data_IF_983042906591
#
_entry.id   IF_983042906591
#
_cell.length_a   1.000
_cell.length_b   1.000
_cell.length_c   1.000
_cell.angle_alpha   90.00
_cell.angle_beta   90.00
_cell.angle_gamma   90.00
#
_symmetry.space_group_name_H-M   'P 1'
#
loop_
_entity.id
_entity.type
_entity.pdbx_description
1 polymer ?
#
# COMPACT_ATOMS: atom_id res chain seq x y z
N UNK A 1 -0.48 16.53 8.53
CA UNK A 1 0.88 16.68 8.77
C UNK A 1 0.50 16.22 10.54
N UNK A 2 1.90 15.31 10.74
CA UNK A 2 2.13 15.34 12.22
C UNK A 2 2.50 15.72 12.96
N UNK A 3 3.45 17.27 12.34
CA UNK A 3 3.90 18.18 13.49
C UNK A 3 2.27 18.59 14.11
N UNK A 4 1.26 19.02 13.34
CA UNK A 4 -0.36 19.55 13.38
C UNK A 4 -0.63 18.56 14.77
N UNK A 5 -1.28 17.55 14.46
CA UNK A 5 -1.46 16.30 14.84
C UNK A 5 -0.79 16.65 16.49
N UNK A 6 0.80 16.39 16.42
CA UNK A 6 1.52 15.76 17.69
C UNK A 6 1.29 17.49 18.53
N UNK A 7 0.83 18.52 17.79
CA UNK A 7 0.72 20.29 18.43
C UNK A 7 -0.96 20.07 18.94
N UNK A 8 -1.47 19.43 18.66
CA UNK A 8 -3.29 19.61 19.12
C UNK A 8 -3.16 18.09 20.14
N UNK A 9 -2.58 16.95 20.18
CA UNK A 9 -2.29 15.96 21.44
C UNK A 9 -1.71 16.58 22.58
N UNK A 10 -0.76 17.67 22.22
CA UNK A 10 0.15 18.63 23.49
C UNK A 10 -0.88 19.58 24.24
N UNK A 11 -1.31 20.23 23.24
CA UNK A 11 -2.14 21.76 23.55
C UNK A 11 -3.64 21.99 23.30
N UNK A 12 -3.87 20.72 22.55
CA UNK A 12 -5.69 20.78 22.38
C UNK A 12 -6.29 21.31 23.79
N UNK A 13 -6.36 19.85 24.75
CA UNK A 13 -6.61 20.03 25.82
C UNK A 13 -6.36 21.83 26.73
N UNK A 14 -5.28 22.26 26.52
CA UNK A 14 -4.87 23.31 26.98
C UNK A 14 -5.31 24.59 26.54
N UNK A 15 -5.55 24.71 25.04
CA UNK A 15 -5.78 25.91 24.88
C UNK A 15 -6.88 25.22 23.45
N UNK A 16 -8.01 26.15 23.95
CA UNK A 16 -9.44 25.86 22.84
C UNK A 16 -8.59 26.62 21.24
N UNK A 17 -8.11 27.58 21.09
CA UNK A 17 -7.60 27.76 20.11
C UNK A 17 -6.93 27.12 19.07
N UNK A 18 -5.90 26.35 19.45
CA UNK A 18 -5.41 25.25 19.35
C UNK A 18 -6.36 24.22 18.17
N UNK A 19 -7.33 23.78 18.92
CA UNK A 19 -8.53 22.87 18.52
C UNK A 19 -9.47 23.65 17.26
N UNK A 20 -9.39 24.94 17.71
CA UNK A 20 -10.07 25.76 16.83
C UNK A 20 -9.37 25.97 15.43
N UNK A 21 -7.98 26.15 15.29
CA UNK A 21 -7.38 26.61 14.53
C UNK A 21 -7.20 24.86 13.68
N UNK A 22 -7.28 23.54 14.15
CA UNK A 22 -7.06 22.64 13.86
C UNK A 22 -8.13 22.23 12.64
N UNK A 23 -9.55 22.60 13.65
CA UNK A 23 -10.84 22.04 13.11
C UNK A 23 -11.25 23.11 11.50
N UNK A 24 -10.25 24.53 11.89
CA UNK A 24 -10.47 25.63 10.31
C UNK A 24 -10.05 24.62 9.39
N UNK A 25 -8.27 24.68 9.64
CA UNK A 25 -7.68 23.89 8.42
C UNK A 25 -7.94 22.70 8.01
N UNK A 26 -8.99 21.59 9.01
CA UNK A 26 -9.50 20.19 7.88
C UNK A 26 -10.86 20.87 7.56
N UNK A 27 -11.76 21.97 7.87
CA UNK A 27 -12.75 22.55 7.32
C UNK A 27 -12.01 22.85 5.47
N UNK A 28 -11.00 23.56 5.51
CA UNK A 28 -10.52 24.60 4.64
C UNK A 28 -10.22 23.20 3.81
N UNK A 29 -9.42 22.55 4.47
CA UNK A 29 -9.35 21.10 3.60
C UNK A 29 -10.42 20.35 2.65
N UNK A 30 -11.49 20.20 3.48
CA UNK A 30 -12.32 19.33 2.92
C UNK A 30 -12.88 20.62 1.78
N UNK A 31 -13.42 21.69 2.01
CA UNK A 31 -13.81 22.84 0.91
C UNK A 31 -13.41 22.78 -0.35
N UNK A 32 -12.01 22.89 -0.21
CA UNK A 32 -11.14 22.76 -1.44
C UNK A 32 -11.41 21.82 -2.36
N UNK A 33 -11.74 20.79 -1.53
CA UNK A 33 -12.07 19.09 -2.14
C UNK A 33 -13.09 19.59 -2.71
N UNK A 34 -14.47 19.56 -2.03
CA UNK A 34 -15.12 19.70 -3.04
C UNK A 34 -16.08 20.65 -3.77
N UNK A 35 -15.32 22.01 -3.70
CA UNK A 35 -14.78 22.59 -4.76
C UNK A 35 -14.14 22.22 -6.17
N UNK A 36 -13.17 21.85 -5.46
CA UNK A 36 -12.64 20.88 -6.75
C UNK A 36 -13.21 19.98 -7.49
N UNK A 37 -14.37 18.93 -6.87
CA UNK A 37 -15.46 18.26 -7.42
C UNK A 37 -16.08 18.80 -8.53
N UNK A 38 -16.71 20.23 -7.78
CA UNK A 38 -17.89 21.39 -8.19
C UNK A 38 -17.24 21.47 -9.70
N UNK A 39 -15.94 22.04 -9.68
CA UNK A 39 -14.94 22.80 -10.74
C UNK A 39 -14.85 21.51 -11.90
N UNK A 40 -14.52 20.18 -11.55
CA UNK A 40 -14.18 19.27 -12.45
C UNK A 40 -15.30 18.99 -12.80
N UNK A 41 -16.27 18.60 -12.65
CA UNK A 41 -17.78 17.89 -12.79
C UNK A 41 -18.10 18.65 -14.11
N UNK A 42 -18.35 17.89 -15.38
CA UNK A 42 -18.56 18.62 -16.61
C UNK A 42 -20.12 18.47 -16.61
N UNK A 43 -20.88 19.12 -17.78
CA UNK A 43 -22.18 19.43 -17.62
C UNK A 43 -23.32 17.71 -17.61
N UNK A 44 -22.35 16.62 -18.28
CA UNK A 44 -23.18 15.54 -18.49
C UNK A 44 -22.80 14.66 -16.54
N UNK A 45 -22.31 15.19 -15.49
CA UNK A 45 -22.39 15.10 -14.24
C UNK A 45 -20.90 13.92 -14.49
N UNK A 46 -20.04 13.71 -15.34
CA UNK A 46 -19.06 13.02 -15.54
C UNK A 46 -17.42 13.75 -15.19
N UNK A 47 -16.63 13.49 -14.10
CA UNK A 47 -15.59 13.80 -13.73
C UNK A 47 -14.23 12.89 -14.78
N UNK A 48 -13.31 13.51 -15.41
CA UNK A 48 -12.11 12.85 -16.05
C UNK A 48 -11.55 13.06 -15.01
N UNK A 49 -10.97 12.19 -14.06
CA UNK A 49 -9.47 12.11 -13.95
C UNK A 49 -7.98 11.63 -14.38
N UNK A 50 -6.93 12.86 -14.06
CA UNK A 50 -5.80 12.28 -14.81
C UNK A 50 -5.14 11.39 -13.72
N UNK A 51 -4.01 10.32 -14.45
CA UNK A 51 -3.02 9.58 -13.79
C UNK A 51 -2.08 9.67 -14.11
N UNK A 52 -0.22 10.24 -13.82
CA UNK A 52 0.22 9.79 -14.01
C UNK A 52 0.84 8.02 -13.78
N UNK A 53 1.20 8.04 -15.16
CA UNK A 53 1.60 6.56 -15.11
C UNK A 53 2.95 6.14 -13.87
N UNK A 54 3.81 6.93 -14.12
CA UNK A 54 5.27 6.54 -13.53
C UNK A 54 5.26 7.94 -12.64
N UNK A 55 4.45 8.23 -11.26
CA UNK A 55 4.36 9.63 -10.62
C UNK A 55 5.59 9.20 -9.32
N UNK A 56 5.92 7.96 -8.95
CA UNK A 56 6.60 7.12 -7.93
C UNK A 56 7.59 7.12 -8.56
N UNK A 57 8.66 7.14 -7.60
CA UNK A 57 10.62 6.52 -8.34
C UNK A 57 10.40 4.84 -8.49
N UNK A 58 9.09 4.02 -7.52
CA UNK A 58 9.05 2.85 -7.96
C UNK A 58 8.04 2.09 -8.94
N UNK A 59 7.62 3.28 -10.08
CA UNK A 59 6.99 2.93 -10.89
C UNK A 59 5.50 3.06 -10.79
N UNK A 60 4.62 3.31 -9.18
CA UNK A 60 3.79 3.30 -9.19
C UNK A 60 3.08 4.55 -9.46
N UNK A 61 1.88 4.39 -9.89
CA UNK A 61 0.60 5.40 -10.11
C UNK A 61 0.63 6.37 -9.40
N UNK A 62 0.47 7.74 -9.92
CA UNK A 62 -0.17 8.95 -8.77
C UNK A 62 -1.29 9.46 -9.52
N UNK A 63 -1.94 10.26 -9.05
CA UNK A 63 -3.03 11.31 -9.51
C UNK A 63 -2.20 12.07 -9.81
N UNK A 64 -2.56 12.67 -11.55
CA UNK A 64 -1.99 14.05 -11.77
C UNK A 64 -3.32 14.93 -12.53
N UNK A 65 -2.65 16.15 -12.88
CA UNK A 65 -4.14 17.30 -13.65
C UNK A 65 -5.22 17.41 -12.52
N UNK A 66 -5.49 18.48 -12.32
CA UNK A 66 -6.39 19.42 -11.42
C UNK A 66 -6.38 19.48 -10.35
N UNK A 67 -7.38 19.71 -9.59
CA UNK A 67 -7.07 20.02 -8.24
C UNK A 67 -7.60 18.97 -7.25
N UNK A 68 -8.34 17.68 -8.07
CA UNK A 68 -8.63 16.47 -7.55
C UNK A 68 -7.97 15.31 -7.48
N UNK A 69 -7.51 14.63 -6.38
CA UNK A 69 -6.76 13.62 -7.14
C UNK A 69 -7.21 12.49 -6.25
N UNK A 70 -8.30 11.27 -7.09
CA UNK A 70 -8.97 10.39 -6.72
C UNK A 70 -7.91 9.33 -6.11
N UNK A 71 -7.17 9.08 -6.08
CA UNK A 71 -6.11 8.10 -5.25
C UNK A 71 -5.88 8.81 -4.38
N UNK A 72 -6.21 9.94 -3.57
CA UNK A 72 -6.04 10.35 -1.84
C UNK A 72 -6.86 11.18 -1.45
N UNK A 73 -8.58 10.41 -1.87
CA UNK A 73 -10.10 10.70 -1.23
C UNK A 73 -9.53 10.02 0.15
N UNK A 74 -10.08 10.61 1.00
CA UNK A 74 -9.78 9.87 2.46
C UNK A 74 -10.52 9.17 2.56
N UNK A 75 -10.44 8.08 3.41
CA UNK A 75 -11.67 7.16 3.54
C UNK A 75 -12.74 7.38 4.24
N UNK A 76 -12.10 8.16 5.61
CA UNK A 76 -13.24 8.52 6.71
C UNK A 76 -14.00 9.92 6.55
N UNK A 77 -15.07 9.58 6.58
CA UNK A 77 -16.12 10.46 6.88
C UNK A 77 -15.44 12.05 7.88
N UNK A 78 -15.57 13.27 7.13
CA UNK A 78 -15.01 14.21 7.49
C UNK A 78 -16.20 15.85 7.66
N UNK A 79 -16.81 15.71 9.00
CA UNK A 79 -17.64 17.02 9.47
C UNK A 79 -18.55 16.29 8.66
N UNK A 80 -19.46 15.11 8.53
CA UNK A 80 -20.76 14.39 8.33
C UNK A 80 -20.88 14.14 6.78
N UNK A 81 -19.14 14.84 5.63
CA UNK A 81 -19.40 14.20 4.26
C UNK A 81 -18.47 13.08 3.86
N UNK A 82 -19.04 12.14 3.40
CA UNK A 82 -17.30 11.43 2.98
C UNK A 82 -17.57 11.75 1.36
N UNK A 83 -16.61 11.96 1.12
CA UNK A 83 -16.07 12.41 -0.16
C UNK A 83 -16.14 11.48 -1.56
N UNK A 84 -15.95 10.14 -1.09
CA UNK A 84 -16.31 9.06 -2.03
C UNK A 84 -17.16 9.15 -2.21
N UNK A 85 -18.47 9.15 -1.79
CA UNK A 85 -19.71 9.31 -1.52
C UNK A 85 -19.95 10.08 -3.27
N UNK A 86 -19.20 10.64 -3.49
CA UNK A 86 -19.57 11.82 -4.62
C UNK A 86 -19.25 11.29 -6.08
N UNK A 87 -18.75 9.91 -5.91
CA UNK A 87 -18.42 8.95 -7.29
C UNK A 87 -19.62 7.80 -7.02
N UNK A 88 -20.29 8.22 -8.09
CA UNK A 88 -21.61 7.11 -8.13
C UNK A 88 -21.93 6.88 -9.11
N UNK A 89 -22.43 5.83 -9.40
CA UNK A 89 -22.95 4.83 -10.98
C UNK A 89 -24.50 5.66 -11.09
N UNK A 90 -24.27 6.25 -12.35
CA UNK A 90 -25.79 6.58 -12.79
C UNK A 90 -27.06 6.04 -12.73
N UNK A 91 -27.83 6.02 -13.08
CA UNK A 91 -29.16 5.29 -13.08
C UNK A 91 -28.96 4.24 -13.60
N UNK A 92 -29.21 2.87 -13.80
CA UNK A 92 -29.30 1.81 -14.01
C UNK A 92 -28.01 1.61 -14.32
N UNK A 93 -27.02 1.64 -13.74
CA UNK A 93 -25.42 0.83 -13.20
C UNK A 93 -24.99 0.85 -12.16
N UNK A 94 -24.10 0.32 -11.75
CA UNK A 94 -23.27 -0.34 -10.81
C UNK A 94 -22.18 -0.06 -10.49
N UNK A 95 -21.59 -0.16 -9.63
CA UNK A 95 -19.99 0.05 -9.27
C UNK A 95 -19.45 -1.32 -9.13
N UNK A 96 -18.55 -1.62 -9.85
CA UNK A 96 -17.72 -3.16 -9.03
C UNK A 96 -16.74 -2.69 -8.58
N UNK A 97 -16.41 -2.78 -7.31
CA UNK A 97 -15.05 -1.71 -6.31
C UNK A 97 -14.46 -3.53 -6.25
N UNK A 98 -13.26 -4.02 -6.78
CA UNK A 98 -12.47 -5.34 -6.27
C UNK A 98 -10.84 -5.19 -6.10
N UNK A 99 -10.34 -5.40 -4.58
CA UNK A 99 -8.99 -4.51 -4.43
C UNK A 99 -7.99 -5.96 -4.36
N UNK A 100 -6.92 -6.02 -4.00
CA UNK A 100 -5.76 -7.01 -3.65
C UNK A 100 -5.63 -7.43 -2.55
N UNK A 101 -5.67 -8.27 -2.14
CA UNK A 101 -5.71 -8.19 -0.63
C UNK A 101 -4.20 -8.56 -0.14
N UNK A 102 -3.79 -7.04 0.34
CA UNK A 102 -2.69 -7.34 0.79
C UNK A 102 -1.51 -7.47 0.30
N UNK A 103 -1.67 -7.32 -1.29
CA UNK A 103 -0.27 -7.48 -2.00
C UNK A 103 0.98 -6.92 -1.91
N UNK A 104 1.31 -6.01 -1.45
CA UNK A 104 2.87 -5.54 -0.72
C UNK A 104 3.54 -7.23 0.06
N UNK A 105 2.68 -7.47 0.87
CA UNK A 105 2.82 -8.40 2.15
C UNK A 105 3.31 -9.82 1.03
N UNK A 106 2.82 -9.90 0.65
CA UNK A 106 2.56 -11.21 -0.93
C UNK A 106 4.32 -11.08 -1.42
N UNK A 107 4.30 -9.67 -2.31
CA UNK A 107 5.49 -9.48 -3.09
C UNK A 107 6.84 -9.58 -2.20
N UNK A 108 6.90 -9.13 -0.65
CA UNK A 108 7.56 -9.23 0.03
C UNK A 108 7.63 -10.32 0.05
N UNK A 109 7.22 -11.67 0.41
CA UNK A 109 7.40 -12.61 0.88
C UNK A 109 8.15 -13.36 -0.27
N UNK A 110 7.41 -13.48 -1.71
CA UNK A 110 8.41 -13.68 -2.73
C UNK A 110 9.34 -13.70 -2.98
N UNK A 111 9.75 -11.89 -3.21
CA UNK A 111 11.15 -11.23 -3.28
C UNK A 111 11.97 -11.69 -2.19
N UNK A 112 11.62 -12.26 -0.65
CA UNK A 112 12.28 -12.65 0.11
C UNK A 112 12.64 -13.98 0.01
N UNK A 113 11.79 -14.50 -0.93
CA UNK A 113 12.03 -16.44 -1.09
C UNK A 113 11.39 -16.99 -0.15
N UNK A 114 10.63 -16.70 0.86
CA UNK A 114 10.11 -17.27 1.88
C UNK A 114 8.70 -18.22 1.41
N UNK A 115 9.19 -19.28 0.64
CA UNK A 115 8.54 -20.25 0.70
C UNK A 115 7.46 -20.79 1.60
N UNK A 116 7.69 -21.14 2.39
CA UNK A 116 6.84 -21.38 3.71
C UNK A 116 5.59 -20.85 4.27
N UNK A 117 5.96 -19.27 4.26
CA UNK A 117 4.97 -18.01 4.65
C UNK A 117 4.41 -17.70 3.41
N UNK A 118 4.69 -17.91 1.93
CA UNK A 118 3.85 -17.85 0.59
C UNK A 118 2.66 -19.41 0.58
N UNK A 119 3.28 -20.49 1.24
CA UNK A 119 2.61 -21.80 0.94
C UNK A 119 1.38 -21.80 2.24
N UNK A 120 1.89 -20.66 3.90
CA UNK A 120 0.88 -20.74 4.39
C UNK A 120 -0.30 -19.54 4.04
N UNK A 121 0.15 -18.49 3.25
CA UNK A 121 -0.90 -17.40 2.56
C UNK A 121 -1.61 -18.08 1.75
N UNK A 122 -1.00 -19.27 0.58
CA UNK A 122 -2.06 -19.80 0.11
C UNK A 122 -3.04 -21.27 0.43
N UNK A 123 -2.92 -20.94 1.62
CA UNK A 123 -3.59 -22.42 2.07
C UNK A 123 -4.63 -22.07 3.50
N UNK A 124 -4.83 -20.35 3.25
CA UNK A 124 -5.86 -19.72 4.60
C UNK A 124 -6.10 -18.64 4.09
N UNK A 125 -7.63 -18.50 3.98
CA UNK A 125 -8.49 -17.44 3.54
C UNK A 125 -7.66 -15.69 4.51
N UNK A 126 -7.29 -15.92 5.70
CA UNK A 126 -7.02 -14.79 6.37
C UNK A 126 -5.56 -14.48 6.39
N UNK A 127 -4.96 -13.64 5.17
CA UNK A 127 -3.18 -13.30 5.56
C UNK A 127 -2.73 -13.15 6.76
N UNK A 128 -3.20 -12.71 7.79
CA UNK A 128 -3.05 -12.22 9.40
C UNK A 128 -2.70 -13.57 9.82
N UNK A 129 -4.12 -14.75 9.58
CA UNK A 129 -3.57 -16.20 10.24
C UNK A 129 -2.86 -16.30 9.65
N UNK A 130 -2.64 -16.62 8.75
CA UNK A 130 -0.85 -17.40 7.68
C UNK A 130 0.19 -17.17 8.60
N UNK A 131 0.26 -15.61 8.57
CA UNK A 131 1.74 -14.89 9.38
C UNK A 131 0.99 -15.54 11.36
N UNK A 132 0.49 -15.53 11.36
CA UNK A 132 -0.03 -15.99 12.99
C UNK A 132 0.48 -17.14 13.39
N UNK A 133 0.20 -18.22 12.43
CA UNK A 133 0.67 -19.75 11.93
C UNK A 133 2.22 -19.45 12.09
N UNK A 134 2.29 -18.81 11.07
CA UNK A 134 3.86 -19.20 11.16
C UNK A 134 4.99 -17.89 12.23
N UNK A 135 4.37 -17.66 12.56
CA UNK A 135 4.88 -16.95 14.33
C UNK A 135 4.69 -17.64 15.65
N UNK A 136 3.82 -18.89 15.48
CA UNK A 136 3.54 -19.68 16.38
C UNK A 136 2.74 -18.98 17.57
N UNK A 137 1.48 -18.55 16.85
CA UNK A 137 1.05 -17.59 17.61
C UNK A 137 -0.61 -17.84 17.77
N UNK A 138 -0.95 -19.11 16.74
CA UNK A 138 -2.39 -19.82 16.20
C UNK A 138 -1.89 -21.43 15.72
N UNK A 139 -2.96 -21.96 15.68
CA UNK A 139 -3.12 -23.42 15.46
C UNK A 139 -3.71 -23.73 14.40
N UNK A 140 -3.51 -24.15 13.41
CA UNK A 140 -4.66 -23.91 12.41
C UNK A 140 -5.71 -25.06 12.46
N UNK A 141 -6.35 -25.49 13.79
CA UNK A 141 -6.63 -26.55 13.91
C UNK A 141 -8.16 -26.02 14.90
N UNK A 142 -7.34 -24.70 15.25
CA UNK A 142 -8.43 -23.40 15.86
C UNK A 142 -9.47 -22.60 15.26
N UNK A 143 -9.83 -22.81 14.20
CA UNK A 143 -10.73 -22.10 12.85
C UNK A 143 -9.88 -21.23 13.06
N UNK A 144 -11.17 -20.25 12.40
CA UNK A 144 -10.85 -18.45 11.88
C UNK A 144 -10.29 -17.81 13.54
N UNK A 145 -9.07 -17.33 12.93
CA UNK A 145 -8.80 -16.15 13.80
C UNK A 145 -9.10 -14.92 13.64
N UNK A 146 -9.97 -14.14 12.47
CA UNK A 146 -10.77 -13.74 12.59
C UNK A 146 -11.66 -12.89 13.33
N UNK A 147 -12.41 -14.50 13.25
CA UNK A 147 -13.75 -15.00 14.17
C UNK A 147 -13.30 -14.88 15.90
N UNK A 148 -12.78 -15.71 16.09
CA UNK A 148 -12.06 -16.06 17.69
C UNK A 148 -11.26 -15.39 18.27
N UNK A 149 -10.93 -14.63 17.42
CA UNK A 149 -9.21 -13.99 18.32
C UNK A 149 -9.06 -12.50 17.53
N UNK A 150 -10.06 -11.48 17.50
CA UNK A 150 -9.94 -10.31 16.71
C UNK A 150 -8.58 -9.80 17.58
N UNK A 151 -8.68 -9.76 18.56
CA UNK A 151 -7.39 -8.55 18.87
C UNK A 151 -6.04 -9.39 18.81
N UNK A 152 -5.98 -10.72 18.93
CA UNK A 152 -4.82 -11.31 18.21
C UNK A 152 -3.85 -10.85 16.53
N UNK A 153 -5.65 -11.38 15.90
CA UNK A 153 -5.32 -10.83 14.85
C UNK A 153 -4.82 -9.46 14.14
N UNK A 154 -5.53 -8.33 15.00
CA UNK A 154 -5.12 -7.14 14.78
C UNK A 154 -3.20 -6.55 15.37
N UNK A 155 -2.89 -7.25 16.59
CA UNK A 155 -1.73 -7.35 16.87
C UNK A 155 -0.45 -8.03 15.95
N UNK A 156 -1.06 -9.08 15.18
CA UNK A 156 -0.47 -9.80 14.07
C UNK A 156 -0.52 -8.65 12.18
N UNK A 157 -1.58 -8.04 12.76
CA UNK A 157 -1.87 -7.06 11.45
C UNK A 157 -0.72 -5.86 11.97
N UNK A 158 -0.46 -5.31 12.82
CA UNK A 158 0.60 -4.66 13.21
C UNK A 158 1.89 -5.07 13.13
N UNK A 159 2.52 -6.05 13.72
CA UNK A 159 3.55 -6.85 13.40
C UNK A 159 4.06 -6.83 12.37
N UNK A 160 3.24 -7.49 11.26
CA UNK A 160 3.45 -7.39 9.96
C UNK A 160 3.33 -6.51 8.93
N UNK A 161 2.73 -5.44 9.38
CA UNK A 161 2.99 -4.11 8.19
C UNK A 161 4.05 -3.24 9.15
N UNK A 162 4.28 -3.06 10.55
CA UNK A 162 5.15 -2.36 10.82
C UNK A 162 6.52 -2.74 10.70
N UNK A 163 7.08 -3.99 10.81
CA UNK A 163 8.32 -4.87 10.44
C UNK A 163 8.76 -5.28 9.56
N UNK A 164 8.09 -5.16 8.32
CA UNK A 164 8.16 -5.93 7.16
C UNK A 164 9.00 -5.23 6.42
N UNK A 165 9.66 -4.30 6.79
CA UNK A 165 10.49 -3.03 5.82
C UNK A 165 11.63 -2.51 7.01
N UNK A 166 11.73 -3.42 7.95
CA UNK A 166 12.92 -3.12 9.01
C UNK A 166 12.75 -2.12 9.90
N UNK A 167 11.66 -1.97 10.62
CA UNK A 167 10.95 -0.85 11.91
C UNK A 167 11.83 -1.29 13.08
N UNK A 168 11.96 -0.52 13.73
CA UNK A 168 12.87 -0.99 14.82
C UNK A 168 11.72 -0.92 16.34
N UNK A 169 12.21 -1.54 16.91
CA UNK A 169 11.49 -1.28 18.45
C UNK A 169 10.78 -0.16 19.04
N UNK A 170 12.04 0.74 18.59
CA UNK A 170 11.72 2.17 19.25
C UNK A 170 10.25 2.93 18.28
N UNK A 171 10.58 2.95 16.86
CA UNK A 171 9.80 3.57 15.83
C UNK A 171 8.22 2.58 15.69
N UNK A 172 8.47 0.97 16.45
CA UNK A 172 7.10 0.19 16.34
C UNK A 172 6.89 0.75 17.56
N UNK A 173 7.29 1.01 18.77
CA UNK A 173 6.64 1.50 19.79
C UNK A 173 5.95 2.39 20.11
N UNK A 174 6.29 3.63 18.93
CA UNK A 174 5.67 5.02 18.37
C UNK A 174 4.76 4.55 17.69
N UNK A 175 4.87 4.15 16.98
CA UNK A 175 3.57 3.64 15.65
C UNK A 175 2.28 2.76 16.11
N UNK A 176 2.53 2.17 17.37
CA UNK A 176 1.62 1.39 17.68
C UNK A 176 0.93 2.14 19.29
N UNK A 177 1.87 3.01 19.59
CA UNK A 177 1.71 3.39 21.21
C UNK A 177 1.34 2.49 21.98
N UNK A 178 2.73 1.11 22.27
CA UNK A 178 3.16 -0.14 22.65
C UNK A 178 4.08 0.57 23.73
N UNK A 179 3.74 -0.23 24.93
CA UNK A 179 5.54 -0.55 25.64
C UNK A 179 6.63 -0.73 24.95
N UNK A 180 7.67 -0.21 24.95
CA UNK A 180 8.77 -0.85 24.24
C UNK A 180 9.55 -2.06 24.53
N UNK A 181 8.82 -2.55 25.44
CA UNK A 181 9.36 -4.15 25.95
C UNK A 181 9.03 -5.17 24.98
N UNK A 182 7.08 -4.51 24.91
CA UNK A 182 6.24 -5.16 24.28
C UNK A 182 6.50 -5.61 22.06
N UNK A 183 6.82 -3.89 21.98
CA UNK A 183 7.34 -3.95 20.89
C UNK A 183 8.91 -4.33 20.41
N UNK A 184 9.47 -4.07 21.15
CA UNK A 184 11.06 -5.31 21.12
C UNK A 184 10.79 -6.39 21.17
N UNK A 185 9.89 -7.28 21.76
CA UNK A 185 9.34 -8.61 21.88
C UNK A 185 8.96 -9.24 20.27
N UNK A 186 7.91 -7.79 20.13
CA UNK A 186 7.22 -8.40 18.83
C UNK A 186 7.78 -8.27 16.92
N UNK A 187 9.11 -7.36 17.47
CA UNK A 187 10.05 -7.33 16.69
C UNK A 187 11.10 -8.52 16.40
N UNK A 188 11.34 -8.97 17.35
CA UNK A 188 12.34 -9.87 17.66
C UNK A 188 11.69 -11.41 17.20
N UNK A 189 10.14 -11.42 17.27
CA UNK A 189 9.73 -12.50 17.06
C UNK A 189 9.31 -12.63 15.09
N UNK A 190 9.27 -11.63 14.78
CA UNK A 190 9.07 -11.33 13.29
C UNK A 190 10.55 -11.64 12.99
N UNK A 191 11.38 -10.81 13.21
CA UNK A 191 12.99 -11.69 12.95
C UNK A 191 12.68 -13.20 12.86
N UNK A 192 13.06 -13.45 13.64
CA UNK A 192 13.61 -15.02 14.02
C UNK A 192 12.32 -15.90 13.29
N UNK A 193 11.28 -15.33 13.36
CA UNK A 193 10.02 -16.32 12.96
C UNK A 193 10.09 -16.55 11.20
N UNK A 194 10.06 -15.13 11.06
CA UNK A 194 10.27 -14.60 9.27
C UNK A 194 11.72 -14.34 8.54
N UNK A 195 12.58 -15.62 9.07
CA UNK A 195 14.19 -14.59 8.94
C UNK A 195 14.44 -14.88 7.08
N UNK A 196 13.69 -14.97 6.66
CA UNK A 196 13.82 -14.99 5.35
C UNK A 196 13.96 -13.27 4.65
N UNK A 197 12.98 -12.92 5.05
CA UNK A 197 12.48 -11.08 5.21
C UNK A 197 13.64 -10.49 5.67
N UNK A 198 14.59 -10.67 6.77
CA UNK A 198 15.47 -10.21 7.24
C UNK A 198 17.11 -10.50 6.45
N UNK A 199 16.66 -11.61 6.09
CA UNK A 199 17.93 -12.37 5.14
C UNK A 199 18.04 -11.41 3.66
N UNK A 200 17.06 -11.48 3.42
CA UNK A 200 16.75 -10.40 2.13
C UNK A 200 17.36 -9.06 2.07
N UNK A 201 17.28 -8.41 3.03
CA UNK A 201 17.53 -6.72 3.80
C UNK A 201 19.38 -6.99 3.81
N UNK A 202 19.59 -7.77 4.09
CA UNK A 202 21.37 -8.61 4.30
C UNK A 202 21.82 -8.72 3.14
N UNK A 203 20.91 -9.02 1.91
CA UNK A 203 21.62 -9.37 0.69
C UNK A 203 21.22 -7.91 -0.18
N UNK A 204 20.05 -7.34 -0.19
CA UNK A 204 20.45 -5.68 -0.86
C UNK A 204 21.43 -5.11 0.14
N UNK A 205 21.46 -5.06 1.92
CA UNK A 205 22.66 -4.16 2.24
C UNK A 205 24.18 -4.31 1.44
N UNK A 206 24.30 -5.77 1.44
CA UNK A 206 25.29 -6.57 0.61
C UNK A 206 25.78 -5.89 -0.77
N UNK A 207 24.91 -6.22 -1.91
CA UNK A 207 24.89 -5.79 -2.80
C UNK A 207 24.90 -3.94 -3.15
N UNK A 208 24.29 -3.22 -2.37
CA UNK A 208 24.25 -1.86 -1.80
C UNK A 208 25.57 -1.59 -1.67
N UNK A 209 26.46 -2.22 -0.66
CA UNK A 209 28.40 -1.83 -0.42
C UNK A 209 29.11 -2.31 -1.83
N UNK A 210 28.67 -3.06 -2.24
CA UNK A 210 29.17 -3.33 -3.46
C UNK A 210 29.11 -2.43 -4.09
N UNK A 211 28.08 -2.26 -5.09
CA UNK A 211 27.94 -1.19 -6.02
C UNK A 211 28.69 0.21 -5.66
N UNK A 212 28.81 0.56 -3.88
CA UNK A 212 29.54 1.92 -3.60
C UNK A 212 30.97 1.29 -3.95
N UNK A 213 31.28 0.38 -3.82
CA UNK A 213 33.39 -0.02 -3.74
C UNK A 213 33.47 0.08 -4.92
N UNK A 214 32.42 -0.36 -6.13
CA UNK A 214 32.61 -0.47 -7.43
C UNK A 214 32.54 0.59 -8.02
N UNK A 215 32.15 1.14 -7.27
CA UNK A 215 31.42 3.26 -7.95
C UNK A 215 30.31 2.24 -8.96
N UNK A 216 29.97 1.44 -9.33
CA UNK A 216 28.53 1.00 -10.50
C UNK A 216 27.41 1.31 -9.89
N UNK A 217 26.44 2.06 -10.38
CA UNK A 217 24.89 2.23 -10.18
C UNK A 217 24.21 0.79 -10.09
N UNK A 218 23.41 1.42 -8.83
CA UNK A 218 22.61 0.42 -8.21
C UNK A 218 21.51 0.01 -9.18
N UNK A 219 21.29 -0.82 -9.43
CA UNK A 219 20.18 -0.99 -10.48
C UNK A 219 18.91 -2.76 -10.23
N UNK A 220 18.16 -2.32 -9.73
CA UNK A 220 17.17 -3.44 -9.26
C UNK A 220 15.87 -4.02 -10.64
N UNK A 221 16.43 -4.89 -10.82
CA UNK A 221 15.60 -5.59 -11.67
C UNK A 221 14.01 -6.49 -10.67
N UNK A 222 13.36 -6.42 -11.60
CA UNK A 222 11.75 -6.56 -11.25
C UNK A 222 11.25 -7.91 -12.39
N UNK A 223 11.07 -8.99 -11.91
CA UNK A 223 10.11 -10.15 -12.52
C UNK A 223 9.87 -9.85 -13.94
N UNK A 224 9.17 -8.40 -13.81
CA UNK A 224 8.22 -8.05 -15.06
C UNK A 224 9.45 -7.33 -16.14
N UNK A 225 10.49 -7.78 -15.71
CA UNK A 225 11.34 -7.04 -16.85
C UNK A 225 11.95 -5.55 -16.64
N UNK A 226 11.17 -4.88 -15.47
CA UNK A 226 11.39 -3.63 -15.62
C UNK A 226 12.27 -3.18 -14.46
N UNK A 227 13.12 -2.12 -14.26
CA UNK A 227 14.10 -1.99 -13.33
C UNK A 227 14.21 -0.85 -12.40
N UNK A 228 14.32 -0.73 -11.23
CA UNK A 228 14.14 0.42 -10.44
C UNK A 228 15.61 1.00 -10.56
N UNK A 229 15.98 1.73 -10.98
CA UNK A 229 17.17 2.65 -10.62
C UNK A 229 17.85 3.56 -9.59
N UNK A 230 18.63 3.47 -8.98
CA UNK A 230 18.89 4.52 -7.67
C UNK A 230 19.85 5.11 -8.67
N UNK A 231 20.97 4.90 -9.68
CA UNK A 231 22.13 5.50 -9.98
C UNK A 231 23.22 4.61 -9.43
N UNK A 232 24.07 6.32 -9.56
CA UNK A 232 25.14 6.07 -8.17
C UNK A 232 24.88 5.87 -6.96
N UNK A 233 25.44 5.41 -6.06
CA UNK A 233 25.31 5.42 -4.49
C UNK A 233 26.55 6.10 -4.05
N UNK A 234 26.09 7.04 -3.12
CA UNK A 234 26.79 7.50 -1.98
C UNK A 234 26.85 7.10 -0.72
N UNK A 235 27.97 7.71 -0.25
CA UNK A 235 28.21 7.35 1.36
C UNK A 235 27.93 8.59 2.08
N UNK A 236 27.43 8.93 2.99
CA UNK A 236 27.12 9.95 3.38
C UNK A 236 26.20 10.12 5.11
N UNK A 237 27.17 11.16 5.57
CA UNK A 237 27.62 11.00 6.99
C UNK A 237 26.53 11.67 7.54
N UNK A 238 25.75 11.27 8.56
CA UNK A 238 24.09 12.49 9.05
C UNK A 238 24.01 11.39 10.76
N UNK A 239 24.60 12.31 11.50
CA UNK A 239 24.46 12.13 12.75
C UNK A 239 25.33 10.93 13.47
N UNK A 240 26.19 11.38 13.03
CA UNK A 240 27.77 10.54 13.16
C UNK A 240 27.22 8.78 12.29
N UNK A 241 26.26 8.76 11.79
CA UNK A 241 25.98 7.55 11.05
C UNK A 241 26.41 7.50 9.70
N UNK A 242 26.81 6.52 9.36
CA UNK A 242 27.34 6.45 7.39
C UNK A 242 26.33 5.70 7.21
N UNK A 243 25.47 6.29 6.09
CA UNK A 243 24.58 5.66 5.30
C UNK A 243 24.29 5.74 3.75
N UNK A 244 24.17 5.00 2.93
CA UNK A 244 24.17 5.17 1.60
C UNK A 244 22.77 5.94 1.00
N UNK A 245 22.90 6.46 0.07
CA UNK A 245 22.58 7.33 -0.23
C UNK A 245 22.22 7.42 -1.81
N UNK A 246 21.08 7.88 -2.32
CA UNK A 246 20.68 7.92 -3.77
C UNK A 246 20.30 9.23 -4.29
N UNK A 247 19.89 9.48 -5.27
CA UNK A 247 18.99 10.85 -6.00
C UNK A 247 17.82 10.00 -6.45
N UNK A 248 16.88 9.54 -6.69
CA UNK A 248 15.87 9.54 -7.04
C UNK A 248 14.76 10.17 -7.35
N UNK A 249 14.13 10.19 -8.72
CA UNK A 249 13.34 11.00 -9.66
C UNK A 249 11.65 10.43 -9.06
N UNK A 250 11.23 11.80 -8.32
CA UNK A 250 9.45 11.39 -8.03
C UNK A 250 8.88 12.71 -8.49
N UNK A 251 7.91 12.91 -9.01
CA UNK A 251 7.00 13.67 -10.10
C UNK A 251 7.83 14.76 -10.76
N UNK A 252 9.05 14.50 -11.26
CA UNK A 252 9.80 15.20 -12.13
C UNK A 252 10.71 15.95 -10.89
N UNK A 253 11.22 15.33 -9.80
CA UNK A 253 12.00 16.13 -9.12
C UNK A 253 13.43 15.76 -8.47
N UNK A 254 13.93 15.86 -8.57
CA UNK A 254 15.28 15.00 -7.94
C UNK A 254 15.37 15.12 -6.49
N UNK A 255 15.43 13.67 -5.84
CA UNK A 255 15.44 14.34 -4.15
C UNK A 255 16.46 12.66 -4.08
N UNK A 256 17.15 13.35 -2.41
CA UNK A 256 18.33 12.35 -2.15
C UNK A 256 16.88 11.37 -1.06
N UNK A 257 17.73 10.37 -1.67
CA UNK A 257 16.79 9.13 -0.58
C UNK A 257 18.12 8.25 0.30
N UNK A 258 17.63 7.88 1.38
CA UNK A 258 18.43 6.96 2.00
C UNK A 258 18.41 5.36 2.07
N UNK A 259 19.20 4.80 1.75
CA UNK A 259 19.39 4.04 1.27
C UNK A 259 19.82 2.63 1.96
N UNK A 260 19.03 1.34 2.31
CA UNK A 260 19.09 0.25 2.94
C UNK A 260 18.55 -0.84 2.75
N UNK A 261 18.96 -1.87 3.25
CA UNK A 261 17.52 -3.01 2.97
C UNK A 261 16.14 -2.78 3.02
N UNK A 262 16.03 -2.48 4.23
CA UNK A 262 13.95 -2.46 4.23
C UNK A 262 13.92 -1.35 3.82
N UNK A 263 14.05 -0.30 3.13
CA UNK A 263 13.99 0.70 2.32
C UNK A 263 13.97 0.17 0.65
N UNK A 264 14.70 -0.41 0.67
CA UNK A 264 15.18 -1.18 -0.77
C UNK A 264 13.86 -2.09 -0.74
N UNK A 265 13.79 -2.89 -0.24
CA UNK A 265 13.26 -3.94 -0.08
C UNK A 265 11.11 -3.35 -0.30
N UNK A 266 11.13 -2.55 0.63
CA UNK A 266 9.61 -2.04 0.34
C UNK A 266 9.39 -1.37 -0.82
N UNK A 267 10.60 -0.53 -1.50
CA UNK A 267 10.72 -0.05 -3.06
C UNK A 267 10.14 -1.05 -4.10
N UNK A 268 11.08 -2.76 -3.93
CA UNK A 268 10.60 -3.45 -4.82
C UNK A 268 9.37 -4.15 -4.84
N UNK A 269 9.30 -4.07 -3.05
CA UNK A 269 7.58 -5.19 -3.08
C UNK A 269 6.88 -4.20 -3.81
N UNK A 270 6.54 -2.59 -3.75
CA UNK A 270 5.50 -1.75 -4.19
C UNK A 270 5.88 -1.83 -5.92
N UNK A 271 7.20 -1.88 -6.52
CA UNK A 271 7.53 -1.53 -7.60
C UNK A 271 7.24 -3.50 -8.22
N UNK A 272 6.95 -4.51 -7.56
CA UNK A 272 6.42 -5.66 -7.93
C UNK A 272 4.85 -5.69 -8.05
N UNK A 273 4.56 -4.86 -6.82
CA UNK A 273 2.87 -5.16 -6.92
C UNK A 273 2.22 -4.06 -7.85
N UNK A 274 2.72 -3.30 -8.15
CA UNK A 274 2.51 -2.17 -9.21
C UNK A 274 2.75 -2.86 -10.77
N UNK A 275 3.54 -3.92 -10.79
CA UNK A 275 3.74 -4.66 -11.96
C UNK A 275 2.58 -5.74 -12.23
N UNK A 276 2.42 -6.50 -10.98
CA UNK A 276 1.36 -7.43 -10.91
C UNK A 276 0.40 -6.56 -11.36
N UNK A 277 -0.11 -5.44 -11.00
CA UNK A 277 -1.98 -4.87 -10.99
C UNK A 277 -1.47 -3.97 -12.09
N UNK A 278 -0.72 -3.25 -12.44
CA UNK A 278 -0.72 -3.33 -14.39
C UNK A 278 -0.76 -4.28 -15.46
N UNK A 279 -0.76 -5.69 -15.20
CA UNK A 279 -1.14 -6.87 -15.99
C UNK A 279 -2.29 -6.90 -16.01
N UNK A 280 -2.78 -7.03 -14.35
CA UNK A 280 -4.48 -7.38 -14.07
C UNK A 280 -4.71 -6.62 -15.06
N UNK A 281 -4.73 -4.82 -14.47
CA UNK A 281 -5.40 -3.64 -15.89
C UNK A 281 -5.31 -4.16 -16.97
N UNK A 282 -4.62 -4.65 -17.86
CA UNK A 282 -4.28 -4.74 -19.03
C UNK A 282 -5.51 -6.38 -19.43
N UNK A 283 -5.57 -7.04 -18.84
CA UNK A 283 -6.17 -8.49 -18.71
C UNK A 283 -7.46 -8.10 -18.55
N UNK A 284 -8.02 -7.38 -17.49
CA UNK A 284 -9.68 -6.94 -17.52
C UNK A 284 -9.42 -6.22 -18.33
N UNK A 285 -9.39 -5.08 -19.40
CA UNK A 285 -9.71 -4.55 -20.45
C UNK A 285 -9.42 -5.39 -21.96
N UNK A 286 -8.95 -6.38 -21.90
CA UNK A 286 -9.18 -7.28 -23.33
C UNK A 286 -10.33 -8.15 -22.62
N UNK A 287 -10.83 -8.37 -21.40
CA UNK A 287 -12.17 -9.15 -21.16
C UNK A 287 -13.09 -7.71 -21.73
N UNK A 288 -13.08 -6.59 -22.06
CA UNK A 288 -14.23 -5.69 -22.38
C UNK A 288 -14.84 -5.12 -20.88
N UNK A 289 -14.28 -5.08 -19.54
CA UNK A 289 -14.55 -4.40 -18.62
C UNK A 289 -13.87 -3.34 -18.56
N UNK A 290 -15.07 -2.17 -18.17
CA UNK A 290 -15.08 -0.89 -18.79
C UNK A 290 -14.66 -0.58 -17.16
N UNK A 291 -13.05 -0.30 -16.93
CA UNK A 291 -12.31 0.28 -16.02
C UNK A 291 -12.35 1.76 -16.09
N UNK A 292 -12.96 2.85 -15.41
CA UNK A 292 -13.43 4.00 -15.00
C UNK A 292 -12.23 4.66 -14.30
N UNK A 293 -11.88 4.10 -13.35
CA UNK A 293 -10.61 5.07 -12.48
C UNK A 293 -9.67 3.59 -12.09
N UNK A 294 -9.03 3.38 -10.91
CA UNK A 294 -8.62 2.92 -10.36
C UNK A 294 -7.36 3.40 -9.17
N UNK A 295 -7.74 2.98 -7.59
CA UNK A 295 -6.92 3.71 -6.41
C UNK A 295 -5.77 2.44 -5.93
N UNK A 296 -4.50 2.87 -6.27
CA UNK A 296 -3.35 2.11 -5.50
C UNK A 296 -3.66 0.38 -6.27
N UNK A 297 -3.87 -0.07 -5.67
CA UNK A 297 -4.13 -1.78 -6.05
C UNK A 297 -5.62 -2.24 -6.33
N UNK A 298 -6.72 -1.26 -5.94
CA UNK A 298 -8.13 -1.59 -6.36
C UNK A 298 -8.62 -0.98 -8.03
N UNK A 299 -8.86 -1.90 -8.28
CA UNK A 299 -9.98 -1.12 -9.39
C UNK A 299 -11.89 -0.63 -9.78
N UNK A 300 -12.20 -0.05 -10.45
CA UNK A 300 -13.56 0.59 -10.37
C UNK A 300 -14.14 0.29 -11.47
N UNK A 301 -15.00 -0.83 -11.72
CA UNK A 301 -15.88 -0.82 -13.16
C UNK A 301 -17.22 -0.41 -13.13
N UNK A 302 -17.20 0.31 -14.07
CA UNK A 302 -18.99 0.95 -14.09
C UNK A 302 -19.53 -0.12 -15.42
N UNK A 303 -20.98 -1.03 -14.84
CA UNK A 303 -21.46 -2.18 -15.64
C UNK A 303 -23.07 -1.75 -15.52
N UNK A 304 -23.81 -2.36 -15.98
CA UNK A 304 -25.26 -2.12 -16.28
C UNK A 304 -25.72 -3.23 -15.19
N UNK A 305 -26.91 -2.97 -14.07
CA UNK A 305 -27.08 -3.62 -12.73
C UNK A 305 -27.13 -5.17 -12.87
N UNK A 306 -27.76 -5.41 -14.21
CA UNK A 306 -28.42 -6.66 -14.30
C UNK A 306 -26.92 -7.84 -14.34
N UNK A 307 -25.91 -7.17 -15.01
CA UNK A 307 -24.46 -7.60 -15.22
C UNK A 307 -23.41 -7.41 -14.19
N UNK A 308 -23.79 -6.73 -12.87
CA UNK A 308 -23.03 -6.66 -11.67
C UNK A 308 -22.41 -7.59 -11.32
N UNK A 309 -23.34 -8.86 -10.84
CA UNK A 309 -22.91 -10.04 -10.26
C UNK A 309 -21.57 -10.56 -10.86
N UNK A 310 -21.89 -11.12 -12.33
CA UNK A 310 -20.76 -12.02 -13.39
C UNK A 310 -19.78 -11.07 -13.38
N UNK A 311 -19.86 -9.29 -13.63
CA UNK A 311 -18.53 -8.73 -13.48
C UNK A 311 -18.12 -8.45 -12.47
N UNK A 312 -18.22 -8.89 -11.21
CA UNK A 312 -17.68 -9.04 -10.06
C UNK A 312 -16.98 -10.26 -9.86
N UNK A 313 -17.54 -11.62 -10.03
CA UNK A 313 -16.91 -12.91 -10.31
C UNK A 313 -15.91 -12.65 -11.02
N UNK A 314 -15.61 -12.44 -12.38
CA UNK A 314 -14.86 -12.32 -13.63
C UNK A 314 -13.71 -11.43 -13.18
N UNK A 315 -13.99 -10.22 -12.52
CA UNK A 315 -12.73 -9.17 -12.11
C UNK A 315 -12.25 -10.23 -10.62
N UNK A 316 -12.50 -10.92 -9.90
CA UNK A 316 -12.00 -11.05 -8.96
C UNK A 316 -11.15 -12.57 -9.39
N UNK A 317 -11.73 -13.65 -10.33
CA UNK A 317 -11.13 -14.32 -10.82
C UNK A 317 -9.88 -13.99 -11.64
N UNK A 318 -9.73 -12.75 -12.73
CA UNK A 318 -8.44 -12.07 -12.96
C UNK A 318 -7.26 -11.75 -12.04
N UNK A 319 -8.23 -10.76 -11.14
CA UNK A 319 -6.94 -10.19 -10.03
C UNK A 319 -6.52 -11.30 -8.93
N UNK A 320 -7.27 -12.88 -8.66
CA UNK A 320 -6.76 -13.65 -8.28
C UNK A 320 -5.88 -14.67 -9.20
N UNK A 321 -5.62 -14.46 -10.28
CA UNK A 321 -5.11 -14.86 -11.59
C UNK A 321 -3.62 -14.36 -11.44
N UNK A 322 -2.64 -15.18 -10.91
CA UNK A 322 -1.14 -14.83 -11.13
C UNK A 322 -0.61 -14.44 -12.94
N UNK A 323 -0.11 -13.46 -12.83
CA UNK A 323 0.46 -13.38 -14.37
C UNK A 323 1.59 -14.29 -14.80
N UNK A 324 1.81 -14.67 -16.27
CA UNK A 324 2.29 -15.75 -16.50
C UNK A 324 3.92 -15.80 -16.34
N UNK A 325 4.50 -14.30 -15.76
CA UNK A 325 5.72 -14.08 -15.51
C UNK A 325 5.93 -14.37 -14.39
N UNK A 326 5.11 -14.71 -13.10
CA UNK A 326 5.10 -15.25 -11.72
C UNK A 326 4.28 -15.91 -11.09
N UNK A 327 4.06 -16.84 -12.00
CA UNK A 327 3.19 -17.97 -11.86
C UNK A 327 2.81 -18.49 -10.20
N UNK A 328 4.15 -18.31 -9.18
CA UNK A 328 4.05 -19.15 -8.23
C UNK A 328 3.39 -17.70 -6.86
N UNK A 329 3.41 -16.56 -7.37
CA UNK A 329 2.74 -15.97 -6.24
C UNK A 329 1.66 -16.37 -5.93
N UNK A 330 1.02 -16.62 -5.08
CA UNK A 330 -0.72 -16.70 -4.26
C UNK A 330 -0.80 -15.31 -4.12
N UNK A 331 -2.06 -14.69 -4.98
CA UNK A 331 -2.57 -13.86 -5.27
C UNK A 331 -4.48 -14.14 -4.23
N UNK A 332 -5.08 -12.81 -4.60
CA UNK A 332 -6.41 -12.98 -3.61
C UNK A 332 -7.15 -11.53 -3.97
N UNK A 333 -7.94 -11.85 -3.89
CA UNK A 333 -8.86 -10.41 -4.50
C UNK A 333 -10.40 -10.39 -3.80
N UNK A 334 -10.97 -9.81 -3.39
CA UNK A 334 -12.13 -9.62 -2.83
C UNK A 334 -12.63 -8.09 -3.24
N UNK A 335 -13.97 -8.25 -3.69
CA UNK A 335 -15.25 -7.33 -4.27
C UNK A 335 -16.13 -6.68 -3.69
N UNK A 336 -17.09 -6.06 -4.11
CA UNK A 336 -18.09 -5.51 -3.65
C UNK A 336 -18.78 -4.94 -5.48
N UNK A 337 -20.40 -4.73 -4.72
CA UNK A 337 -21.12 -3.98 -5.96
C UNK A 337 -21.76 -3.08 -4.85
N UNK A 338 -21.67 -1.82 -5.64
CA UNK A 338 -22.31 -0.74 -4.82
C UNK A 338 -22.79 0.47 -5.53
N UNK A 339 -23.27 1.39 -5.16
CA UNK A 339 -24.31 2.71 -6.14
C UNK A 339 -22.80 3.68 -5.94
N UNK A 340 -22.60 4.27 -4.71
CA UNK A 340 -21.78 5.22 -4.60
C UNK A 340 -20.32 4.38 -3.98
N UNK A 341 -19.14 5.09 -4.75
CA UNK A 341 -17.69 4.55 -4.22
C UNK A 341 -17.74 4.74 -2.64
N UNK A 342 -17.12 3.36 -2.10
CA UNK A 342 -16.78 3.47 -0.17
C UNK A 342 -15.80 2.47 -0.16
N UNK A 343 -14.98 2.67 0.76
CA UNK A 343 -13.91 1.60 1.09
C UNK A 343 -13.78 1.90 3.08
#
# INVERSE_FOLDING_TARGET
DVDAQEWLRQFGHKYKWVEAVSNWRRINALKKKLEAFDYATLPNGRYYGGLMYWGGHTGRFSGSGGNLNLQNLPREEMFGVNLRHMICAPEGKKLVVVDLSQIEVRTLCWLAEDKATLHEIASTEDIYEAFAIRMDLWEKDRGSLKEKNPKLRHKVKAIVLGCGYGAGANKFSEMYDMPIVEAKSAVDLYRNRLFAIPKFWRKINSRLRQCYNTKTPYVALLPSGRNIDYGRIKLVKQNDRLSHQAIISRNGKRLPMKLWGGVVAENLSQGLARDVFSDMIVRLEKEGLELIFHVHDEVIIECDEKDAESVLEKTIEIMSTPPTWIPDIPLAAEGQIIQRYQK
#
